data_IF_123235878358
#
_entry.id   IF_123235878358
#
_cell.length_a   1.000
_cell.length_b   1.000
_cell.length_c   1.000
_cell.angle_alpha   90.00
_cell.angle_beta   90.00
_cell.angle_gamma   90.00
#
_symmetry.space_group_name_H-M   'P 1'
#
loop_
_entity.id
_entity.type
_entity.pdbx_description
1 polymer ?
#
# COMPACT_ATOMS: atom_id res chain seq x y z
N UNK A 1 45.79 0.35 -28.27
CA UNK A 1 45.39 1.01 -27.05
C UNK A 1 44.17 0.33 -26.65
N UNK A 2 44.89 -0.27 -25.68
CA UNK A 2 43.45 -1.46 -24.88
C UNK A 2 43.05 -0.67 -23.82
N UNK A 3 41.63 -0.99 -23.89
CA UNK A 3 40.55 -0.28 -22.74
C UNK A 3 40.93 -0.43 -21.64
N UNK A 4 41.30 -0.08 -20.08
CA UNK A 4 41.52 -0.40 -18.84
C UNK A 4 40.85 -1.16 -18.54
N UNK A 5 40.93 -1.95 -18.05
CA UNK A 5 39.62 -2.89 -17.13
C UNK A 5 39.77 -2.31 -15.51
N UNK A 6 38.41 -1.83 -15.25
CA UNK A 6 38.11 -1.22 -14.01
C UNK A 6 38.02 -2.72 -13.40
N UNK A 7 38.91 -3.13 -12.18
CA UNK A 7 38.60 -3.79 -11.26
C UNK A 7 37.66 -3.70 -10.34
N UNK A 8 36.37 -3.86 -10.39
CA UNK A 8 35.34 -3.80 -10.06
C UNK A 8 35.52 -5.17 -9.14
N UNK A 9 36.46 -4.79 -7.84
CA UNK A 9 36.22 -5.73 -6.55
C UNK A 9 34.51 -5.51 -6.09
N UNK A 10 33.86 -6.61 -6.39
CA UNK A 10 32.47 -6.24 -5.25
C UNK A 10 32.74 -6.32 -4.14
N UNK A 11 33.17 -5.34 -3.36
CA UNK A 11 33.68 -4.97 -2.00
C UNK A 11 31.94 -5.03 -1.30
N UNK A 12 31.98 -6.30 -0.72
CA UNK A 12 31.26 -6.31 -0.03
C UNK A 12 30.60 -5.35 0.66
N UNK A 13 29.23 -4.76 -0.15
CA UNK A 13 28.37 -3.38 0.10
C UNK A 13 27.34 -4.51 1.45
N UNK A 14 27.73 -4.29 2.89
CA UNK A 14 26.61 -4.24 4.05
C UNK A 14 25.55 -5.29 3.83
N UNK A 15 25.95 -5.85 4.91
CA UNK A 15 24.63 -6.96 5.95
C UNK A 15 24.22 -5.78 6.40
N UNK A 16 24.48 -4.56 6.30
CA UNK A 16 23.12 -3.81 7.13
C UNK A 16 22.07 -2.69 6.42
N UNK A 17 21.38 -3.35 5.58
CA UNK A 17 20.22 -2.38 4.96
C UNK A 17 19.17 -2.23 5.81
N UNK A 18 19.18 -2.46 7.19
CA UNK A 18 18.21 -2.76 8.27
C UNK A 18 17.80 -1.46 8.96
N UNK A 19 18.35 -0.41 8.72
CA UNK A 19 18.10 0.93 9.53
C UNK A 19 17.68 1.84 8.82
N UNK A 20 16.46 1.80 8.29
CA UNK A 20 15.53 2.30 8.09
C UNK A 20 14.22 2.52 8.02
N UNK A 21 13.96 1.64 9.16
CA UNK A 21 12.35 1.52 9.91
C UNK A 21 13.03 1.44 11.42
N UNK A 22 13.82 1.66 12.07
CA UNK A 22 14.38 1.71 13.72
C UNK A 22 12.84 2.44 14.67
N UNK A 23 12.49 2.88 14.18
CA UNK A 23 11.04 3.86 14.92
C UNK A 23 9.56 3.28 15.47
N UNK A 24 9.57 1.89 14.96
CA UNK A 24 8.40 1.28 15.35
C UNK A 24 8.81 -0.22 15.75
N UNK A 25 9.02 0.42 17.37
CA UNK A 25 9.36 -0.69 18.43
C UNK A 25 8.43 -2.01 18.40
N UNK A 26 8.77 -2.88 17.49
CA UNK A 26 7.07 -3.92 17.86
C UNK A 26 8.26 -5.54 16.65
N UNK A 27 7.94 -7.18 17.38
CA UNK A 27 8.40 -7.76 16.29
C UNK A 27 7.41 -7.77 15.49
N UNK A 28 7.26 -8.78 14.15
CA UNK A 28 6.75 -9.34 12.98
C UNK A 28 4.89 -8.91 13.37
N UNK A 29 4.87 -9.49 14.59
CA UNK A 29 3.56 -9.58 14.90
C UNK A 29 2.87 -8.66 15.49
N UNK A 30 3.11 -7.80 15.80
CA UNK A 30 2.75 -6.25 15.91
C UNK A 30 2.97 -4.93 14.75
N UNK A 31 3.55 -5.26 14.21
CA UNK A 31 3.61 -4.80 12.79
C UNK A 31 2.13 -5.06 11.86
N UNK A 32 2.08 -6.23 12.04
CA UNK A 32 0.73 -7.12 11.21
C UNK A 32 -0.27 -6.25 11.82
N UNK A 33 -0.37 -6.76 13.22
CA UNK A 33 -1.94 -5.99 14.00
C UNK A 33 -1.74 -4.50 13.27
N UNK A 34 -0.72 -3.69 14.09
CA UNK A 34 -1.17 -2.61 13.47
C UNK A 34 -1.26 -2.21 11.72
N UNK A 35 -1.03 -2.88 10.69
CA UNK A 35 -1.09 -2.93 9.44
C UNK A 35 -2.76 -3.30 9.10
N UNK A 36 -3.23 -4.30 10.14
CA UNK A 36 -4.07 -4.65 9.74
C UNK A 36 -5.46 -3.65 10.50
N UNK A 37 -4.86 -2.97 11.52
CA UNK A 37 -5.88 -1.70 11.89
C UNK A 37 -5.62 -0.98 10.64
N UNK A 38 -4.74 -0.49 10.15
CA UNK A 38 -4.52 0.47 9.23
C UNK A 38 -5.51 0.06 8.12
N UNK A 39 -5.47 -0.96 7.75
CA UNK A 39 -6.41 -1.76 6.66
C UNK A 39 -8.05 -1.72 6.71
N UNK A 40 -8.03 -1.24 8.15
CA UNK A 40 -9.38 -1.33 8.74
C UNK A 40 -9.67 -0.11 8.61
N UNK A 41 -9.24 1.27 9.10
CA UNK A 41 -9.15 2.75 8.95
C UNK A 41 -9.37 2.89 7.35
N UNK A 42 -8.70 2.05 6.86
CA UNK A 42 -8.63 2.51 5.33
C UNK A 42 -9.93 2.17 4.55
N UNK A 43 -10.41 1.09 4.61
CA UNK A 43 -11.65 0.43 4.32
C UNK A 43 -12.85 1.69 4.54
N UNK A 44 -12.70 2.09 5.84
CA UNK A 44 -13.79 2.96 6.22
C UNK A 44 -13.42 4.21 5.39
N UNK A 45 -12.44 4.68 5.39
CA UNK A 45 -12.44 6.23 4.07
C UNK A 45 -12.47 5.64 2.54
N UNK A 46 -12.44 4.59 2.11
CA UNK A 46 -13.38 4.13 1.20
C UNK A 46 -14.71 4.21 1.30
N UNK A 47 -15.18 3.77 1.58
CA UNK A 47 -16.75 3.69 1.70
C UNK A 47 -17.36 5.27 2.03
N UNK A 48 -16.33 5.47 2.80
CA UNK A 48 -17.07 7.18 3.19
C UNK A 48 -16.67 8.00 1.65
N UNK A 49 -15.93 7.81 1.21
CA UNK A 49 -15.08 8.56 -0.16
C UNK A 49 -16.06 8.07 -1.52
N UNK A 50 -16.78 6.87 -1.69
CA UNK A 50 -17.77 6.53 -2.06
C UNK A 50 -19.04 6.78 -1.78
N UNK A 51 -19.62 7.16 -1.12
CA UNK A 51 -20.62 7.59 -0.19
C UNK A 51 -20.63 9.20 -0.63
N UNK A 52 -19.83 9.95 -0.35
CA UNK A 52 -19.66 11.32 -1.09
C UNK A 52 -19.33 11.49 -2.89
N UNK A 53 -19.13 10.41 -3.11
CA UNK A 53 -19.19 10.58 -4.53
C UNK A 53 -20.62 10.12 -4.81
N UNK A 54 -21.46 9.48 -4.82
CA UNK A 54 -22.40 9.23 -4.31
C UNK A 54 -23.29 10.48 -4.37
N UNK A 55 -23.51 11.16 -3.57
CA UNK A 55 -24.37 12.03 -3.20
C UNK A 55 -23.80 13.58 -3.40
N UNK A 56 -23.03 13.82 -4.16
CA UNK A 56 -22.36 15.00 -4.21
C UNK A 56 -22.13 15.25 -5.44
N UNK A 57 -22.19 16.35 -6.32
CA UNK A 57 -21.48 17.01 -7.11
C UNK A 57 -20.30 17.46 -7.14
N UNK A 58 -19.85 17.13 -5.56
CA UNK A 58 -18.51 18.00 -5.20
C UNK A 58 -17.57 18.24 -6.32
N UNK A 59 -16.62 19.26 -5.86
CA UNK A 59 -14.93 19.46 -7.08
C UNK A 59 -14.81 18.07 -6.82
N UNK A 60 -15.09 17.61 -8.22
CA UNK A 60 -14.17 16.47 -8.62
C UNK A 60 -12.71 15.93 -7.80
N UNK A 61 -12.15 17.66 -8.19
CA UNK A 61 -10.60 17.42 -7.29
C UNK A 61 -10.66 17.60 -6.18
N UNK A 62 -11.49 17.42 -5.04
CA UNK A 62 -11.30 17.20 -3.45
C UNK A 62 -11.45 15.65 -3.64
N UNK A 63 -12.33 14.82 -4.32
CA UNK A 63 -12.12 13.47 -3.92
C UNK A 63 -11.27 12.51 -4.86
N UNK A 64 -10.92 13.54 -5.73
CA UNK A 64 -9.36 12.96 -6.92
C UNK A 64 -8.49 12.47 -5.97
N UNK A 65 -8.48 13.87 -5.28
CA UNK A 65 -7.08 13.85 -4.19
C UNK A 65 -7.44 13.42 -2.85
N UNK A 66 -8.29 13.03 -2.27
CA UNK A 66 -8.29 12.09 -1.11
C UNK A 66 -7.85 10.23 -1.90
N UNK A 67 -9.02 10.43 -3.07
CA UNK A 67 -8.83 8.81 -3.36
C UNK A 67 -7.09 8.52 -3.57
N UNK A 68 -6.40 9.56 -4.48
CA UNK A 68 -4.70 9.61 -4.69
C UNK A 68 -4.02 9.38 -3.47
N UNK A 69 -4.09 10.09 -2.54
CA UNK A 69 -3.91 9.72 -0.75
C UNK A 69 -4.00 8.53 -0.06
N UNK A 70 -5.44 7.99 -0.79
CA UNK A 70 -6.04 6.34 -0.19
C UNK A 70 -5.61 5.47 -0.71
N UNK A 71 -5.03 5.77 -2.31
CA UNK A 71 -4.05 4.86 -3.11
C UNK A 71 -2.65 4.46 -2.71
N UNK A 72 -2.62 5.72 -2.57
CA UNK A 72 -0.94 5.55 -2.33
C UNK A 72 -0.65 4.94 -1.23
N UNK A 73 -1.47 4.80 -0.15
CA UNK A 73 -1.48 4.35 1.61
C UNK A 73 -1.47 2.64 1.27
N UNK A 74 -2.75 2.16 0.16
CA UNK A 74 -2.95 0.94 0.03
C UNK A 74 -1.84 0.25 -0.97
N UNK A 75 -0.90 1.16 -1.11
CA UNK A 75 0.20 0.18 -2.17
C UNK A 75 1.19 0.32 -0.65
N UNK A 76 1.10 1.33 0.12
CA UNK A 76 2.13 0.75 1.38
C UNK A 76 1.99 -0.55 2.21
N UNK A 77 0.71 -0.71 2.32
CA UNK A 77 -0.28 -1.89 3.05
C UNK A 77 0.46 -2.70 2.11
N UNK A 78 0.17 -3.12 1.05
CA UNK A 78 0.66 -3.88 -0.05
C UNK A 78 1.87 -4.43 -0.36
N UNK A 79 2.84 -3.57 -0.11
CA UNK A 79 4.12 -4.03 0.03
C UNK A 79 4.56 -4.13 1.39
N UNK A 80 3.97 -4.00 2.69
CA UNK A 80 3.97 -4.52 3.81
C UNK A 80 3.69 -5.92 3.87
N UNK A 81 2.45 -6.08 3.51
CA UNK A 81 2.03 -7.76 3.44
C UNK A 81 2.66 -8.66 2.08
N UNK A 82 3.16 -8.51 1.21
CA UNK A 82 3.97 -8.63 0.28
C UNK A 82 5.89 -9.31 0.94
N UNK A 83 6.19 -8.17 1.82
CA UNK A 83 7.50 -8.53 3.06
C UNK A 83 7.02 -9.25 3.39
N UNK A 84 5.92 -9.51 4.43
CA UNK A 84 5.62 -10.77 5.59
C UNK A 84 5.79 -11.93 4.94
N UNK A 85 4.80 -11.98 3.73
CA UNK A 85 4.93 -13.37 2.83
C UNK A 85 6.39 -13.88 1.88
N UNK A 86 7.22 -13.08 1.98
CA UNK A 86 8.62 -13.42 1.39
C UNK A 86 9.24 -13.73 2.92
N UNK A 87 9.20 -12.99 3.98
CA UNK A 87 10.00 -13.49 4.93
C UNK A 87 9.68 -14.93 5.23
N UNK A 88 8.40 -15.39 4.93
CA UNK A 88 8.00 -17.08 4.92
C UNK A 88 7.48 -17.34 6.62
N UNK A 89 7.45 -16.54 7.57
CA UNK A 89 6.70 -16.46 9.29
C UNK A 89 5.54 -17.05 9.21
N UNK A 90 5.33 -18.91 9.70
CA UNK A 90 3.97 -19.26 9.49
C UNK A 90 3.04 -18.43 10.34
N UNK A 91 3.54 -18.12 11.19
CA UNK A 91 2.41 -17.25 12.43
C UNK A 91 1.59 -16.05 11.90
N UNK A 92 2.18 -15.25 10.80
CA UNK A 92 1.98 -13.85 9.86
C UNK A 92 1.28 -14.70 8.75
N UNK A 93 1.64 -15.45 8.14
CA UNK A 93 1.29 -15.41 6.64
C UNK A 93 -0.47 -15.30 6.83
N UNK A 94 -0.96 -16.26 6.87
CA UNK A 94 -2.38 -16.10 6.69
C UNK A 94 -3.13 -14.42 7.02
N UNK A 95 -2.71 -13.79 7.66
CA UNK A 95 -2.86 -12.32 7.80
C UNK A 95 -2.27 -11.41 6.76
N UNK A 96 -1.17 -11.72 6.50
CA UNK A 96 -0.63 -11.50 5.12
C UNK A 96 -1.32 -11.75 4.01
N UNK A 97 -1.87 -12.96 3.62
CA UNK A 97 -2.51 -13.42 2.42
C UNK A 97 -3.51 -12.49 2.54
N UNK A 98 -4.47 -12.05 3.46
CA UNK A 98 -5.53 -11.73 3.92
C UNK A 98 -5.74 -10.24 3.26
N UNK A 99 -4.19 -9.50 4.25
CA UNK A 99 -4.08 -7.75 3.92
C UNK A 99 -3.66 -7.62 2.17
N UNK A 100 -2.90 -8.95 2.08
CA UNK A 100 -2.79 -8.87 0.09
C UNK A 100 -3.92 -8.79 -0.56
N UNK A 101 -4.75 -9.92 -0.44
CA UNK A 101 -6.64 -9.95 -0.53
C UNK A 101 -7.32 -8.40 -0.07
N UNK A 102 -7.49 -8.34 0.37
CA UNK A 102 -8.05 -6.59 1.09
C UNK A 102 -7.76 -5.92 0.51
N UNK A 103 -6.39 -5.43 0.42
CA UNK A 103 -5.81 -4.15 -0.51
C UNK A 103 -6.26 -4.18 -1.88
N UNK A 104 -5.83 -5.52 -2.31
CA UNK A 104 -6.07 -5.20 -3.76
C UNK A 104 -7.86 -4.56 -4.15
N UNK A 105 -8.54 -5.66 -3.41
CA UNK A 105 -10.00 -5.62 -3.59
C UNK A 105 -10.32 -4.08 -2.96
N UNK A 106 -9.75 -3.04 -2.16
CA UNK A 106 -9.84 -1.58 -1.80
C UNK A 106 -9.55 -0.77 -2.88
N UNK A 107 -8.48 -1.26 -3.77
CA UNK A 107 -7.50 -0.77 -4.96
C UNK A 107 -9.03 -0.33 -5.56
N UNK A 108 -9.20 -2.01 -5.91
CA UNK A 108 -10.13 -2.05 -7.08
C UNK A 108 -11.34 -1.08 -6.95
N UNK A 109 -11.91 -1.00 -5.95
CA UNK A 109 -13.35 -0.17 -5.72
C UNK A 109 -12.61 1.61 -5.94
N UNK A 110 -11.84 1.56 -5.44
CA UNK A 110 -11.51 3.31 -5.64
C UNK A 110 -11.10 3.07 -7.36
N UNK A 111 -10.51 2.48 -7.88
CA UNK A 111 -10.36 2.53 -9.32
C UNK A 111 -12.16 2.55 -10.01
N UNK A 112 -12.65 2.06 -9.79
CA UNK A 112 -14.42 1.91 -10.32
C UNK A 112 -14.62 3.32 -10.49
N UNK A 113 -14.49 3.84 -8.79
CA UNK A 113 -15.28 5.30 -8.47
C UNK A 113 -14.85 6.31 -9.44
N UNK A 114 -13.43 6.21 -10.38
CA UNK A 114 -12.93 7.02 -11.40
C UNK A 114 -13.78 6.97 -12.81
N UNK A 115 -14.38 5.58 -12.85
CA UNK A 115 -15.25 5.65 -14.27
C UNK A 115 -16.60 6.01 -14.60
N UNK A 116 -16.98 5.79 -12.41
CA UNK A 116 -18.31 6.39 -12.35
C UNK A 116 -17.87 7.93 -12.75
N UNK A 117 -17.84 8.33 -13.91
CA UNK A 117 -18.44 9.97 -13.81
C UNK A 117 -19.60 10.03 -14.05
N UNK A 118 -20.00 11.55 -13.40
CA UNK A 118 -20.99 11.79 -13.54
C UNK A 118 -22.10 11.65 -14.66
N UNK A 119 -23.35 11.55 -14.46
CA UNK A 119 -23.98 10.66 -15.66
C UNK A 119 -24.25 11.82 -16.51
N UNK A 120 -24.08 11.68 -17.72
CA UNK A 120 -23.95 13.34 -18.60
C UNK A 120 -25.20 13.23 -18.98
N UNK A 121 -25.77 14.30 -18.23
CA UNK A 121 -27.26 14.81 -18.51
C UNK A 121 -27.21 14.66 -19.67
N UNK A 122 -27.93 13.74 -20.48
CA UNK A 122 -28.24 14.27 -22.10
C UNK A 122 -29.51 15.53 -22.10
#
# INVERSE_FOLDING_TARGET
MSPKQCDHNPTSATENDLTAMSDVGGGPMEMMLFTVNQMFEHAVLVNELESIAMITSISVFRVRRLQRKLLDSLVVLAHIAHRFLLHGDPAVRATAELLTTGTAFLIGRLYNLTRVGPPMAK
#
